data_IF_202887483028
#
_entry.id   IF_202887483028
#
_cell.length_a   1.000
_cell.length_b   1.000
_cell.length_c   1.000
_cell.angle_alpha   90.00
_cell.angle_beta   90.00
_cell.angle_gamma   90.00
#
_symmetry.space_group_name_H-M   'P 1'
#
loop_
_entity.id
_entity.type
_entity.pdbx_description
1 polymer ?
#
# COMPACT_ATOMS: atom_id res chain seq x y z
N UNK A 1 20.88 -1.79 -12.34
CA UNK A 1 19.49 -1.06 -11.54
C UNK A 1 19.85 -0.67 -9.97
N UNK A 2 19.54 0.52 -9.50
CA UNK A 2 19.39 1.11 -8.13
C UNK A 2 19.14 0.05 -6.95
N UNK A 3 19.95 -0.52 -6.25
CA UNK A 3 19.44 -0.88 -5.04
C UNK A 3 18.05 -0.28 -4.35
N UNK A 4 17.12 -1.55 -4.45
CA UNK A 4 15.64 -0.91 -3.90
C UNK A 4 16.09 -0.16 -2.17
N UNK A 5 15.09 1.02 -1.96
CA UNK A 5 15.27 1.58 -0.58
C UNK A 5 14.10 0.91 0.15
N UNK A 6 15.24 0.54 1.07
CA UNK A 6 14.14 -0.02 2.42
C UNK A 6 13.16 0.52 3.26
N UNK A 7 12.01 0.11 2.74
CA UNK A 7 10.67 0.71 3.85
C UNK A 7 9.76 0.09 4.88
N UNK A 8 10.42 0.45 6.15
CA UNK A 8 9.57 -0.37 7.12
C UNK A 8 8.66 0.48 7.40
N UNK A 9 7.01 -0.13 7.46
CA UNK A 9 6.23 0.26 7.72
C UNK A 9 5.57 -0.52 9.75
N UNK A 10 6.10 0.25 10.43
CA UNK A 10 5.09 0.18 11.56
C UNK A 10 3.94 0.32 12.14
N UNK A 11 2.96 -0.78 12.65
CA UNK A 11 1.65 -0.22 12.53
C UNK A 11 1.25 -1.32 13.70
N UNK A 12 -0.47 -1.21 14.16
CA UNK A 12 -1.45 -1.76 15.13
C UNK A 12 -2.60 -1.52 14.70
N UNK A 13 -3.46 -2.50 14.76
CA UNK A 13 -4.49 -2.74 13.88
C UNK A 13 -5.67 -2.22 14.65
N UNK A 14 -5.89 -1.58 15.70
CA UNK A 14 -6.28 -0.54 16.69
C UNK A 14 -6.12 0.57 16.12
N UNK A 15 -4.85 0.66 15.13
CA UNK A 15 -5.02 2.42 14.62
C UNK A 15 -5.68 2.72 13.18
N UNK A 16 -6.65 3.11 13.42
CA UNK A 16 -7.45 3.64 11.80
C UNK A 16 -6.45 4.17 10.97
N UNK A 17 -5.54 5.36 11.81
CA UNK A 17 -4.49 5.84 10.49
C UNK A 17 -3.49 5.38 9.77
N UNK A 18 -3.24 3.84 10.63
CA UNK A 18 -2.70 2.82 10.48
C UNK A 18 -2.88 2.20 9.62
N UNK A 19 -4.35 2.01 9.26
CA UNK A 19 -4.87 1.10 7.71
C UNK A 19 -4.68 2.15 6.83
N UNK A 20 -5.00 3.05 7.32
CA UNK A 20 -4.87 4.61 5.77
C UNK A 20 -3.60 4.53 5.25
N UNK A 21 -2.48 4.33 6.35
CA UNK A 21 -1.37 4.22 5.30
C UNK A 21 -0.38 3.27 5.17
N UNK A 22 -1.19 2.01 5.24
CA UNK A 22 -1.25 0.83 5.10
C UNK A 22 -1.16 0.65 3.89
N UNK A 23 -2.31 1.09 3.70
CA UNK A 23 -3.03 0.78 2.23
C UNK A 23 -2.31 1.39 1.00
N UNK A 24 -1.96 3.07 1.38
CA UNK A 24 -1.25 3.65 0.49
C UNK A 24 0.30 2.52 0.23
N UNK A 25 0.89 2.21 0.96
CA UNK A 25 1.79 1.95 1.48
C UNK A 25 2.38 0.36 0.01
N UNK A 26 1.45 -0.28 0.37
CA UNK A 26 0.89 -1.14 0.01
C UNK A 26 0.70 -1.14 -1.47
N UNK A 27 -0.11 -0.46 -1.87
CA UNK A 27 -0.22 0.07 -3.29
C UNK A 27 1.10 0.39 -4.15
N UNK A 28 1.88 1.27 -3.11
CA UNK A 28 3.09 1.52 -3.90
C UNK A 28 4.57 0.61 -3.80
N UNK A 29 4.21 -0.32 -3.29
CA UNK A 29 4.94 -1.73 -3.23
C UNK A 29 5.59 -1.95 -4.90
N UNK A 30 4.78 -1.65 -5.33
CA UNK A 30 5.07 -2.40 -7.06
C UNK A 30 5.38 -0.81 -7.65
N UNK A 31 5.01 0.39 -7.27
CA UNK A 31 4.80 1.58 -7.97
C UNK A 31 6.30 1.87 -8.13
N UNK A 32 7.04 2.12 -6.41
CA UNK A 32 8.23 2.83 -6.26
C UNK A 32 9.25 1.88 -6.12
N UNK A 33 10.48 2.09 -6.13
CA UNK A 33 11.74 1.21 -6.05
C UNK A 33 12.05 1.03 -4.70
N UNK A 34 11.14 0.78 -4.15
CA UNK A 34 11.20 0.40 -2.69
C UNK A 34 11.15 -1.06 -2.21
N UNK A 35 11.78 -1.86 -1.39
CA UNK A 35 11.33 -2.82 -0.52
C UNK A 35 10.40 -2.41 0.76
N UNK A 36 9.23 -2.52 0.94
CA UNK A 36 8.32 -2.76 1.90
C UNK A 36 8.96 -3.94 2.91
N UNK A 37 8.59 -3.36 4.04
CA UNK A 37 8.72 -4.53 5.29
C UNK A 37 7.72 -4.03 5.81
N UNK A 38 6.59 -5.00 6.53
CA UNK A 38 5.66 -5.06 7.12
C UNK A 38 6.43 -4.49 8.82
N UNK A 39 6.23 -4.26 9.79
CA UNK A 39 6.71 -4.18 11.39
C UNK A 39 5.69 -4.26 12.08
N UNK A 40 4.48 -5.28 12.59
CA UNK A 40 3.55 -5.61 13.68
C UNK A 40 4.26 -4.99 14.87
N UNK A 41 3.73 -4.18 15.18
CA UNK A 41 4.08 -3.30 16.38
C UNK A 41 2.84 -3.08 17.40
N UNK A 42 3.26 -2.48 18.60
CA UNK A 42 2.00 -2.55 19.65
C UNK A 42 1.94 -1.42 19.91
N UNK A 43 0.79 -0.36 19.64
CA UNK A 43 0.81 0.99 20.06
C UNK A 43 1.01 0.92 21.42
N UNK A 44 0.43 0.27 22.36
CA UNK A 44 0.38 0.80 23.55
C UNK A 44 1.45 0.55 24.47
N UNK A 45 2.38 -0.09 23.94
CA UNK A 45 4.01 0.05 24.09
C UNK A 45 4.52 1.11 23.30
N UNK A 46 4.29 1.57 22.15
CA UNK A 46 5.21 2.47 21.84
C UNK A 46 4.92 3.95 22.60
N UNK A 47 3.04 4.19 23.18
CA UNK A 47 2.61 5.57 23.99
C UNK A 47 3.10 5.14 25.34
N UNK A 48 3.25 4.04 25.80
CA UNK A 48 4.07 4.12 27.33
C UNK A 48 5.21 4.49 27.24
N UNK A 49 5.85 3.62 26.23
CA UNK A 49 7.30 3.84 26.08
C UNK A 49 8.19 5.26 25.98
N UNK A 50 7.44 5.48 25.07
CA UNK A 50 7.50 7.65 24.55
C UNK A 50 6.87 8.98 25.93
N UNK A 51 5.89 8.08 26.84
CA UNK A 51 4.98 9.00 27.74
C UNK A 51 3.96 9.63 26.82
N UNK A 52 4.00 9.73 25.52
CA UNK A 52 2.70 9.78 25.09
C UNK A 52 1.21 9.66 25.19
N UNK A 53 0.33 10.41 25.46
CA UNK A 53 -1.05 9.72 25.73
C UNK A 53 -2.17 10.08 24.00
N UNK A 54 -2.92 9.05 23.99
CA UNK A 54 -3.96 8.98 22.91
C UNK A 54 -4.44 10.70 22.74
N UNK A 55 -4.68 10.62 21.24
CA UNK A 55 -5.06 11.76 21.12
C UNK A 55 -6.67 11.55 21.44
N UNK A 56 -7.51 11.19 21.43
CA UNK A 56 -8.82 10.70 21.67
C UNK A 56 -8.76 11.16 23.17
N UNK A 57 -8.17 11.21 24.13
CA UNK A 57 -8.26 11.31 25.65
C UNK A 57 -8.28 13.25 25.59
N UNK A 58 -8.55 14.48 24.79
CA UNK A 58 -8.86 15.75 24.22
C UNK A 58 -10.41 15.55 23.15
N UNK A 59 -11.05 15.78 24.24
CA UNK A 59 -12.50 15.32 23.22
C UNK A 59 -13.05 16.62 21.98
N UNK A 60 -12.21 17.60 22.03
CA UNK A 60 -11.52 18.29 20.51
C UNK A 60 -11.02 17.54 19.72
N UNK A 61 -10.24 17.28 19.92
CA UNK A 61 -9.47 16.13 18.98
C UNK A 61 -10.09 14.89 18.74
N UNK A 62 -10.83 14.25 19.35
CA UNK A 62 -11.78 13.04 18.92
C UNK A 62 -12.55 13.44 18.10
N UNK A 63 -13.59 14.75 18.72
CA UNK A 63 -14.60 14.82 17.11
C UNK A 63 -14.09 15.58 16.11
N UNK A 64 -12.30 15.83 15.72
CA UNK A 64 -11.98 16.43 14.91
C UNK A 64 -11.63 14.72 14.03
N UNK A 65 -11.24 13.91 15.23
CA UNK A 65 -10.99 12.54 14.43
C UNK A 65 -12.04 12.05 13.96
N UNK A 66 -13.33 11.70 14.03
CA UNK A 66 -14.10 11.22 13.87
C UNK A 66 -14.85 11.98 12.09
N UNK A 67 -14.74 13.21 11.77
CA UNK A 67 -14.96 14.35 10.61
C UNK A 67 -13.62 13.57 9.55
N UNK A 68 -12.56 13.54 9.84
CA UNK A 68 -11.04 13.37 9.98
C UNK A 68 -11.28 12.00 9.16
N UNK A 69 -11.69 10.88 9.68
CA UNK A 69 -11.29 9.63 9.10
C UNK A 69 -12.58 9.01 8.34
N UNK A 70 -14.18 10.01 8.39
CA UNK A 70 -14.60 9.88 7.28
C UNK A 70 -14.07 10.65 6.08
N UNK A 71 -13.90 11.51 6.09
CA UNK A 71 -13.02 11.75 4.74
C UNK A 71 -11.99 11.32 4.39
N UNK A 72 -11.24 11.11 4.95
CA UNK A 72 -9.91 9.99 4.45
C UNK A 72 -10.24 8.51 4.38
N UNK A 73 -11.54 8.06 4.55
CA UNK A 73 -11.92 6.44 3.79
C UNK A 73 -12.41 7.21 2.57
N UNK A 74 -13.37 8.20 2.32
CA UNK A 74 -13.03 8.82 0.61
C UNK A 74 -12.11 8.49 0.36
N UNK A 75 -11.02 9.34 0.90
CA UNK A 75 -10.12 10.46 0.27
C UNK A 75 -8.53 9.21 -0.05
N UNK A 76 -9.04 7.78 0.19
CA UNK A 76 -7.85 6.66 0.49
C UNK A 76 -8.38 5.45 -0.05
N UNK A 77 -9.73 5.46 -0.17
CA UNK A 77 -10.51 4.35 -0.88
C UNK A 77 -10.27 3.28 -0.20
N UNK A 78 -10.52 3.47 1.35
CA UNK A 78 -10.40 2.59 2.27
C UNK A 78 -11.73 2.69 2.64
N UNK A 79 -12.58 1.28 2.96
CA UNK A 79 -14.07 1.01 3.24
C UNK A 79 -13.85 1.25 4.97
N UNK A 80 -13.18 1.89 5.65
CA UNK A 80 -13.20 2.61 7.10
C UNK A 80 -14.99 3.07 7.51
N UNK A 81 -15.25 2.48 8.65
CA UNK A 81 -16.30 3.35 9.41
C UNK A 81 -15.99 3.01 10.90
N UNK A 82 -16.17 4.39 11.25
CA UNK A 82 -15.98 4.11 13.00
C UNK A 82 -16.80 3.44 13.52
N UNK A 83 -16.29 2.77 14.57
CA UNK A 83 -17.00 1.29 14.97
C UNK A 83 -18.37 2.12 16.23
N UNK A 84 -19.28 1.52 16.77
CA UNK A 84 -20.20 2.09 17.65
C UNK A 84 -19.35 3.03 18.70
N UNK A 85 -18.65 2.11 19.62
CA UNK A 85 -17.71 2.75 20.90
C UNK A 85 -16.07 2.79 20.18
N UNK A 86 -15.60 3.75 19.65
CA UNK A 86 -14.44 3.89 19.23
C UNK A 86 -13.29 3.80 20.57
N UNK A 87 -13.86 3.89 21.71
CA UNK A 87 -13.37 3.88 23.17
C UNK A 87 -13.11 2.95 23.61
N UNK A 88 -13.89 1.85 23.69
CA UNK A 88 -14.67 0.60 24.08
C UNK A 88 -13.00 -0.14 23.26
N UNK A 89 -13.30 0.14 22.09
CA UNK A 89 -12.08 -0.68 21.31
C UNK A 89 -11.25 -0.15 21.17
N UNK A 90 -10.52 0.66 21.34
CA UNK A 90 -8.95 1.97 21.57
C UNK A 90 -8.34 1.58 22.77
N UNK A 91 -9.33 1.06 24.11
CA UNK A 91 -8.75 1.64 25.33
C UNK A 91 -8.89 0.32 26.35
N UNK A 92 -10.15 0.19 26.53
CA UNK A 92 -11.08 -1.02 26.61
C UNK A 92 -10.10 -2.45 26.27
N UNK A 93 -10.66 -3.11 25.04
CA UNK A 93 -10.54 -4.26 24.48
C UNK A 93 -8.82 -4.12 23.93
N UNK A 94 -8.65 -3.04 22.99
CA UNK A 94 -6.96 -3.18 22.47
C UNK A 94 -6.84 -3.92 21.47
N UNK A 95 -5.56 -4.48 21.33
CA UNK A 95 -5.22 -5.40 20.17
C UNK A 95 -3.59 -6.00 20.80
N UNK A 96 -3.85 -6.29 21.79
CA UNK A 96 -2.46 -7.41 22.53
C UNK A 96 -2.82 -8.71 21.63
N UNK A 97 -3.39 -9.09 21.74
CA UNK A 97 -4.08 -10.75 21.13
C UNK A 97 -3.96 -10.74 19.64
N UNK A 98 -4.47 -10.29 19.14
CA UNK A 98 -4.09 -9.42 17.26
C UNK A 98 -2.47 -9.34 17.04
N UNK A 99 -2.09 -8.52 17.78
CA UNK A 99 -0.61 -8.17 16.74
C UNK A 99 0.04 -9.18 17.13
N UNK A 100 0.11 -9.85 18.78
CA UNK A 100 0.70 -11.13 18.39
C UNK A 100 0.52 -12.77 17.64
N UNK A 101 -0.85 -12.83 17.09
CA UNK A 101 -1.46 -12.95 16.12
C UNK A 101 -0.71 -12.93 14.69
N UNK A 102 -0.83 -11.89 14.20
CA UNK A 102 -0.12 -11.22 12.86
C UNK A 102 1.24 -11.47 13.15
N UNK A 103 1.87 -11.45 14.16
CA UNK A 103 3.17 -11.90 14.30
C UNK A 103 3.53 -12.81 14.44
N UNK A 104 2.70 -14.03 14.73
CA UNK A 104 2.71 -15.09 14.62
C UNK A 104 2.89 -15.79 13.04
N UNK A 105 1.79 -14.97 12.35
CA UNK A 105 1.27 -15.41 11.09
C UNK A 105 2.81 -14.97 9.88
N UNK A 106 3.35 -13.62 11.08
CA UNK A 106 4.76 -13.34 9.90
C UNK A 106 6.09 -14.13 10.71
N UNK A 107 5.67 -14.94 11.88
CA UNK A 107 6.99 -16.06 12.01
C UNK A 107 7.31 -17.31 10.77
N UNK A 108 5.76 -17.95 10.47
CA UNK A 108 5.59 -18.41 9.77
C UNK A 108 5.42 -18.40 8.32
N UNK A 109 5.47 -16.84 7.98
CA UNK A 109 5.34 -17.03 6.50
C UNK A 109 6.67 -16.96 5.65
N UNK A 110 7.05 -17.42 4.87
CA UNK A 110 8.32 -17.45 3.65
C UNK A 110 8.30 -17.17 2.52
N UNK A 111 8.95 -16.20 2.28
CA UNK A 111 9.44 -15.51 0.77
C UNK A 111 8.28 -14.11 0.84
N UNK A 112 7.95 -13.09 2.06
CA UNK A 112 7.66 -11.98 1.99
C UNK A 112 6.99 -11.81 3.08
N UNK A 113 5.88 -10.45 2.83
CA UNK A 113 4.91 -10.19 4.31
C UNK A 113 2.88 -10.10 2.94
N UNK A 114 2.99 -11.17 2.22
CA UNK A 114 1.79 -11.24 1.73
C UNK A 114 0.86 -11.91 2.64
N UNK A 115 0.63 -12.98 3.76
CA UNK A 115 -0.13 -13.45 4.32
C UNK A 115 -0.30 -11.91 5.94
N UNK A 116 0.97 -11.79 6.16
CA UNK A 116 0.85 -10.95 6.72
C UNK A 116 -0.06 -9.43 6.47
N UNK A 117 0.12 -8.60 5.34
CA UNK A 117 -0.72 -8.41 4.89
C UNK A 117 -2.55 -8.52 4.62
N UNK A 118 -2.79 -9.41 4.01
CA UNK A 118 -3.45 -10.28 3.91
C UNK A 118 -4.71 -9.79 5.51
N UNK A 119 -4.10 -10.59 6.51
CA UNK A 119 -4.31 -10.51 7.78
C UNK A 119 -5.10 -9.75 8.33
N UNK A 120 -3.47 -8.70 8.35
CA UNK A 120 -4.08 -8.08 8.73
C UNK A 120 -4.99 -6.35 8.48
N UNK A 121 -4.92 -6.33 6.86
CA UNK A 121 -6.42 -6.25 6.35
C UNK A 121 -7.49 -6.45 6.91
N UNK A 122 -7.78 -7.79 6.61
CA UNK A 122 -9.38 -8.59 7.70
C UNK A 122 -9.43 -8.16 9.06
N UNK A 123 -8.48 -8.13 9.76
CA UNK A 123 -8.39 -7.85 11.15
C UNK A 123 -9.36 -6.11 11.34
N UNK A 124 -8.46 -5.41 10.43
CA UNK A 124 -8.84 -4.14 10.34
C UNK A 124 -10.28 -3.43 9.70
N UNK A 125 -10.60 -4.56 8.90
CA UNK A 125 -12.10 -4.70 8.42
C UNK A 125 -13.02 -5.40 9.20
N UNK A 126 -12.52 -5.89 10.53
CA UNK A 126 -13.29 -6.56 11.54
C UNK A 126 -13.57 -5.55 12.34
N UNK A 127 -12.64 -4.70 12.68
CA UNK A 127 -12.91 -3.66 13.96
C UNK A 127 -13.44 -2.15 13.12
N UNK A 128 -12.81 -1.97 12.10
CA UNK A 128 -12.74 -0.66 11.51
C UNK A 128 -13.72 -0.72 9.97
N UNK A 129 -14.51 -1.40 9.82
CA UNK A 129 -15.70 -1.47 8.87
C UNK A 129 -16.90 -2.28 9.24
N UNK A 130 -16.66 -3.45 10.40
CA UNK A 130 -17.79 -4.24 10.24
C UNK A 130 -18.18 -4.19 11.63
N UNK A 131 -17.23 -3.55 12.37
CA UNK A 131 -17.88 -2.79 14.00
C UNK A 131 -17.28 -4.58 14.55
N UNK A 132 -16.72 -5.70 14.50
CA UNK A 132 -16.23 -6.87 15.08
C UNK A 132 -15.06 -6.71 15.79
N UNK A 133 -15.56 -7.69 16.90
CA UNK A 133 -14.20 -8.42 17.27
C UNK A 133 -12.76 -8.51 16.95
N UNK A 134 -11.81 -8.23 17.66
CA UNK A 134 -10.22 -8.86 17.47
C UNK A 134 -9.52 -9.75 18.45
N UNK A 135 -9.92 -9.92 19.95
CA UNK A 135 -9.50 -10.14 20.58
C UNK A 135 -9.77 -11.54 21.00
N UNK A 136 -10.74 -12.46 20.49
CA UNK A 136 -10.98 -13.93 20.57
C UNK A 136 -9.71 -14.71 19.37
N UNK A 137 -9.53 -15.99 19.99
CA UNK A 137 -9.55 -16.89 19.11
C UNK A 137 -9.79 -16.88 17.71
N UNK A 138 -11.61 -16.93 18.25
CA UNK A 138 -12.46 -17.34 16.98
C UNK A 138 -12.57 -15.97 15.86
N UNK A 139 -12.31 -15.05 16.74
CA UNK A 139 -12.21 -13.77 15.65
C UNK A 139 -10.67 -13.67 14.47
N UNK A 140 -9.90 -14.10 15.37
CA UNK A 140 -8.96 -13.85 14.57
C UNK A 140 -8.74 -15.40 13.72
N UNK A 141 -9.23 -16.78 14.07
CA UNK A 141 -9.17 -17.36 13.03
C UNK A 141 -10.28 -16.68 11.89
N UNK A 142 -11.60 -16.34 12.03
CA UNK A 142 -12.10 -15.64 10.99
C UNK A 142 -11.81 -14.56 9.92
N UNK A 143 -11.03 -13.89 10.41
CA UNK A 143 -10.20 -13.03 9.89
C UNK A 143 -8.90 -13.54 9.14
N UNK A 144 -8.28 -14.74 9.52
CA UNK A 144 -7.34 -15.25 8.59
C UNK A 144 -7.72 -15.92 7.90
N UNK A 145 -8.62 -16.71 7.62
CA UNK A 145 -9.73 -17.91 6.60
C UNK A 145 -9.98 -16.75 5.54
N UNK A 146 -10.76 -15.72 6.40
CA UNK A 146 -10.83 -14.60 4.97
C UNK A 146 -9.73 -14.20 4.05
N UNK A 147 -9.27 -13.96 4.90
CA UNK A 147 -7.41 -13.96 4.07
C UNK A 147 -7.21 -14.58 3.28
N UNK A 148 -7.55 -15.93 3.40
CA UNK A 148 -7.21 -16.77 2.40
C UNK A 148 -6.20 -18.13 3.22
N UNK A 149 -5.72 -17.98 4.63
CA UNK A 149 -4.98 -18.71 5.02
C UNK A 149 -5.81 -20.50 5.45
N UNK A 150 -4.90 -21.26 5.10
CA UNK A 150 -5.39 -22.53 5.21
C UNK A 150 -5.96 -23.22 6.67
N UNK A 151 -6.74 -23.99 6.91
CA UNK A 151 -6.87 -23.85 8.49
C UNK A 151 -6.22 -24.56 8.97
N UNK A 152 -4.95 -25.34 8.38
CA UNK A 152 -3.96 -25.70 9.41
C UNK A 152 -3.05 -24.32 9.43
N UNK A 153 -2.80 -23.46 8.86
CA UNK A 153 -1.98 -22.47 9.27
C UNK A 153 -2.63 -21.27 9.98
N UNK A 154 -4.21 -21.21 10.19
CA UNK A 154 -5.09 -20.54 11.18
C UNK A 154 -4.59 -21.32 12.48
N UNK A 155 -4.79 -22.79 12.95
CA UNK A 155 -4.34 -23.37 13.64
C UNK A 155 -2.83 -23.16 14.33
N UNK A 156 -2.07 -23.41 13.26
CA UNK A 156 -0.76 -23.10 14.27
C UNK A 156 -0.58 -21.99 14.61
N UNK A 157 -1.24 -20.82 13.69
CA UNK A 157 -0.34 -19.82 14.19
C UNK A 157 -1.40 -19.30 15.41
N UNK A 158 -2.84 -20.00 15.67
CA UNK A 158 -3.70 -20.11 17.10
C UNK A 158 -2.72 -20.75 18.33
N UNK A 159 -2.21 -21.73 17.90
CA UNK A 159 -1.00 -22.55 19.04
C UNK A 159 0.11 -21.30 19.05
N UNK A 160 1.03 -20.60 18.06
CA UNK A 160 2.00 -19.97 18.35
C UNK A 160 1.75 -18.78 19.07
N UNK A 161 0.82 -17.81 18.83
CA UNK A 161 0.26 -16.37 18.93
C UNK A 161 0.37 -15.92 20.66
N UNK A 162 0.14 -16.95 21.79
CA UNK A 162 0.30 -16.94 23.02
C UNK A 162 1.97 -17.38 23.68
N UNK A 163 2.68 -18.07 22.60
CA UNK A 163 4.05 -18.39 23.03
C UNK A 163 5.01 -17.05 23.18
N UNK A 164 5.98 -17.40 24.38
CA UNK A 164 6.94 -16.91 24.41
C UNK A 164 7.77 -15.84 23.77
N UNK A 165 8.31 -17.02 22.47
CA UNK A 165 8.87 -16.70 21.38
C UNK A 165 8.09 -15.36 20.82
N UNK A 166 6.96 -15.46 20.52
CA UNK A 166 5.52 -14.55 20.06
C UNK A 166 6.01 -13.43 20.69
N UNK A 167 5.58 -13.45 21.73
CA UNK A 167 5.36 -11.89 22.88
C UNK A 167 7.04 -11.37 22.92
N UNK A 168 8.14 -12.13 22.69
CA UNK A 168 9.37 -11.45 22.62
C UNK A 168 9.28 -10.63 21.49
N UNK A 169 9.09 -11.24 20.13
CA UNK A 169 9.38 -11.07 18.92
C UNK A 169 8.41 -10.02 18.58
N UNK A 170 6.89 -9.36 19.18
CA UNK A 170 5.92 -8.38 19.13
C UNK A 170 7.04 -7.41 20.07
N UNK A 171 7.15 -7.44 21.38
CA UNK A 171 8.11 -6.78 22.08
C UNK A 171 9.33 -6.11 21.52
N UNK A 172 10.36 -6.72 20.92
CA UNK A 172 11.53 -6.24 19.89
C UNK A 172 10.86 -5.51 19.21
N UNK A 173 10.01 -5.65 18.08
CA UNK A 173 9.69 -5.03 17.28
C UNK A 173 8.98 -3.77 17.76
N UNK A 174 8.69 -3.41 18.90
CA UNK A 174 7.83 -2.30 19.47
C UNK A 174 8.77 -1.38 19.69
N UNK A 175 10.10 -2.03 20.60
CA UNK A 175 11.19 -1.47 21.12
C UNK A 175 11.94 -0.87 19.90
N UNK A 176 12.11 -1.34 18.98
CA UNK A 176 12.79 -0.95 17.54
C UNK A 176 12.20 -0.08 16.62
N UNK A 177 10.71 0.47 17.17
CA UNK A 177 10.02 1.52 16.44
C UNK A 177 10.71 2.71 17.46
N UNK A 178 10.35 2.54 19.30
CA UNK A 178 10.60 3.55 20.16
C UNK A 178 11.95 4.02 20.13
N UNK A 179 13.22 2.68 19.41
CA UNK A 179 14.94 3.24 19.03
C UNK A 179 14.53 4.47 17.67
N UNK A 180 13.71 4.26 17.13
CA UNK A 180 13.61 5.12 16.06
C UNK A 180 12.83 6.57 16.57
N UNK A 181 12.49 6.81 18.10
CA UNK A 181 11.88 8.04 18.48
C UNK A 181 10.11 7.99 18.32
N UNK A 182 9.98 6.68 18.39
CA UNK A 182 7.83 6.06 17.70
C UNK A 182 7.40 7.26 18.97
N UNK A 183 6.12 7.74 18.77
CA UNK A 183 5.28 8.34 19.91
C UNK A 183 4.34 7.84 19.44
N UNK A 184 3.69 6.73 18.44
CA UNK A 184 2.55 6.81 18.23
C UNK A 184 2.79 5.95 16.41
N UNK A 185 1.40 5.38 16.36
CA UNK A 185 1.58 4.76 14.62
C UNK A 185 0.46 5.56 13.76
N UNK A 186 0.72 5.15 12.04
CA UNK A 186 1.81 4.37 11.82
C UNK A 186 3.27 4.91 11.61
N UNK A 187 4.17 4.64 11.90
CA UNK A 187 5.42 4.77 11.63
C UNK A 187 6.20 4.84 10.07
N UNK A 188 6.60 5.27 9.38
CA UNK A 188 7.42 4.67 8.45
C UNK A 188 8.79 5.25 8.60
N UNK A 189 9.96 4.11 8.33
CA UNK A 189 11.21 4.55 8.00
C UNK A 189 11.36 4.26 7.26
N UNK A 190 12.66 5.01 6.41
CA UNK A 190 12.79 4.77 4.93
C UNK A 190 14.53 4.42 5.23
N UNK A 191 14.94 3.93 4.46
CA UNK A 191 16.63 3.60 4.98
C UNK A 191 17.09 4.18 3.50
N UNK A 192 17.34 5.59 3.55
CA UNK A 192 18.15 6.06 2.19
C UNK A 192 20.04 6.43 2.15
N UNK A 193 21.15 6.06 1.34
CA UNK A 193 22.17 5.67 2.19
C UNK A 193 22.70 5.35 3.24
N UNK A 194 21.94 4.39 3.65
CA UNK A 194 22.22 3.27 5.10
C UNK A 194 21.78 4.45 6.47
N UNK A 195 21.31 5.98 5.70
CA UNK A 195 20.36 6.76 7.04
C UNK A 195 19.00 6.09 7.01
N UNK A 196 18.31 6.62 8.59
CA UNK A 196 16.64 6.06 8.88
C UNK A 196 15.92 7.31 8.84
N UNK A 197 15.54 8.07 7.74
CA UNK A 197 14.50 8.79 7.44
C UNK A 197 13.36 8.44 8.17
N UNK A 198 12.41 9.25 9.45
CA UNK A 198 11.12 8.95 9.96
C UNK A 198 9.90 9.45 9.42
N UNK A 199 9.08 9.27 9.06
CA UNK A 199 7.95 10.20 9.03
C UNK A 199 6.73 9.25 9.45
N UNK A 200 6.31 10.15 10.48
CA UNK A 200 5.04 9.99 10.96
C UNK A 200 3.26 9.98 10.43
N UNK A 201 2.71 9.46 10.79
CA UNK A 201 0.97 9.47 10.03
C UNK A 201 0.69 8.97 8.88
N UNK A 202 -0.26 9.16 8.08
CA UNK A 202 -0.39 8.59 7.06
C UNK A 202 -0.87 9.89 6.01
N UNK A 203 -0.49 11.20 6.40
CA UNK A 203 0.01 12.48 5.51
C UNK A 203 0.83 12.82 5.14
N UNK A 204 2.33 11.77 5.17
CA UNK A 204 3.69 11.93 4.84
C UNK A 204 4.08 11.78 3.18
N UNK A 205 3.50 10.76 2.72
CA UNK A 205 3.80 10.49 1.81
C UNK A 205 4.16 11.09 0.54
N UNK A 206 3.73 12.05 0.40
CA UNK A 206 4.34 13.29 -0.57
C UNK A 206 5.54 13.53 -0.08
N UNK A 207 5.29 14.28 0.92
CA UNK A 207 7.08 14.37 1.36
C UNK A 207 7.62 13.33 1.25
N UNK A 208 7.83 12.09 1.88
CA UNK A 208 8.40 10.84 1.73
C UNK A 208 8.69 10.50 0.32
N UNK A 209 8.02 10.85 -0.74
CA UNK A 209 8.18 10.74 -1.77
C UNK A 209 9.61 11.52 -2.69
N UNK A 210 9.01 13.04 -1.84
CA UNK A 210 10.07 13.61 -2.53
C UNK A 210 11.77 13.02 -1.68
N UNK A 211 11.65 13.33 -0.71
CA UNK A 211 12.48 12.36 -0.28
C UNK A 211 13.53 11.27 -0.61
N UNK A 212 12.79 10.11 -0.89
CA UNK A 212 13.23 9.08 -1.77
C UNK A 212 13.14 9.41 -3.49
N UNK A 213 13.48 10.42 -3.52
CA UNK A 213 13.71 10.46 -5.09
C UNK A 213 12.14 10.15 -6.09
N UNK A 214 11.05 9.48 -5.44
CA UNK A 214 10.16 8.71 -6.03
C UNK A 214 8.87 10.06 -6.42
N UNK A 215 8.02 9.32 -7.13
CA UNK A 215 6.80 10.10 -8.24
C UNK A 215 5.87 10.19 -6.98
N UNK A 216 4.58 11.30 -6.30
CA UNK A 216 3.83 10.76 -5.98
C UNK A 216 2.59 11.15 -6.77
N UNK A 217 1.97 10.05 -6.62
CA UNK A 217 0.74 10.15 -7.44
C UNK A 217 -0.64 9.87 -6.81
N UNK A 218 -0.96 10.34 -5.68
CA UNK A 218 -1.67 11.38 -4.86
C UNK A 218 -1.82 8.97 -3.84
N UNK A 219 -3.23 8.96 -3.45
CA UNK A 219 -2.91 7.74 -2.85
C UNK A 219 -4.04 6.47 -3.04
N UNK A 220 -3.82 6.56 -5.10
CA UNK A 220 -4.43 5.61 -5.84
C UNK A 220 -3.85 5.94 -6.81
N UNK A 221 -2.47 5.15 -6.74
CA UNK A 221 -1.58 5.79 -8.14
C UNK A 221 -2.09 4.76 -9.00
N UNK A 222 -2.67 3.66 -9.44
CA UNK A 222 -3.21 2.47 -9.79
C UNK A 222 -4.35 3.92 -11.60
N UNK A 223 -5.43 4.85 -10.46
CA UNK A 223 -6.32 5.55 -10.87
C UNK A 223 -5.53 6.70 -11.85
N UNK A 224 -4.73 7.05 -11.08
CA UNK A 224 -3.69 8.52 -11.76
C UNK A 224 -2.86 8.20 -12.75
N UNK A 225 -2.04 7.03 -12.66
CA UNK A 225 -1.88 6.32 -14.15
C UNK A 225 -3.02 6.47 -15.11
N UNK A 226 -3.88 5.98 -14.43
CA UNK A 226 -5.20 5.67 -16.05
C UNK A 226 -5.20 7.14 -16.55
N UNK A 227 -5.53 7.81 -15.59
CA UNK A 227 -5.88 9.80 -15.61
C UNK A 227 -5.13 10.20 -16.83
N UNK A 228 -3.56 9.66 -16.58
CA UNK A 228 -2.36 10.48 -17.21
C UNK A 228 -2.02 9.59 -18.55
N UNK A 229 -3.08 8.35 -18.27
CA UNK A 229 -3.32 7.97 -19.48
C UNK A 229 -4.18 8.29 -20.84
N UNK A 230 -5.62 8.75 -20.29
CA UNK A 230 -6.60 9.09 -20.70
C UNK A 230 -6.14 10.79 -21.09
N UNK A 231 -5.17 11.42 -20.46
CA UNK A 231 -5.44 12.70 -20.32
C UNK A 231 -4.29 13.55 -21.29
N UNK A 232 -3.24 12.44 -22.50
CA UNK A 232 -2.68 13.05 -23.28
C UNK A 232 -2.97 12.83 -24.94
N UNK A 233 -4.78 12.68 -25.25
CA UNK A 233 -5.15 12.97 -26.12
C UNK A 233 -5.39 14.56 -26.66
N UNK A 234 -4.44 14.81 -26.97
CA UNK A 234 -5.05 16.62 -28.19
C UNK A 234 -5.62 15.60 -29.34
N UNK A 235 -6.65 15.96 -29.62
CA UNK A 235 -7.81 16.03 -30.85
C UNK A 235 -7.04 16.50 -31.96
N UNK A 236 -6.46 15.44 -32.97
CA UNK A 236 -6.10 15.49 -33.97
C UNK A 236 -7.40 15.96 -34.76
N UNK A 237 -6.97 17.21 -35.62
CA UNK A 237 -7.47 17.81 -36.63
C UNK A 237 -7.96 17.21 -37.70
N UNK A 238 -8.90 15.71 -37.79
CA UNK A 238 -8.97 15.12 -39.02
C UNK A 238 -9.46 13.96 -38.87
N UNK A 239 -10.57 13.34 -38.31
CA UNK A 239 -11.32 12.68 -38.43
C UNK A 239 -11.02 10.80 -37.44
N UNK A 240 -10.02 10.66 -37.65
CA UNK A 240 -9.40 8.70 -38.00
C UNK A 240 -8.34 8.37 -36.81
N UNK A 241 -7.45 9.42 -36.56
CA UNK A 241 -6.32 8.47 -35.52
C UNK A 241 -6.28 8.97 -34.64
N UNK A 242 -6.45 8.03 -33.31
CA UNK A 242 -5.55 8.16 -31.86
C UNK A 242 -4.21 8.27 -31.96
N UNK A 243 -3.40 9.53 -32.00
CA UNK A 243 -1.92 9.28 -31.90
C UNK A 243 -1.36 9.26 -30.39
N UNK A 244 -1.01 8.02 -29.86
CA UNK A 244 -0.47 8.05 -27.96
C UNK A 244 1.16 7.39 -28.29
N UNK A 245 1.85 8.34 -27.26
CA UNK A 245 3.28 7.86 -27.13
C UNK A 245 3.26 6.79 -25.92
N UNK A 246 3.18 6.01 -26.25
CA UNK A 246 4.13 4.88 -25.05
C UNK A 246 5.54 4.23 -25.02
N UNK A 247 5.81 4.50 -24.25
CA UNK A 247 7.38 4.37 -23.83
C UNK A 247 7.15 2.42 -23.37
N UNK A 248 7.84 1.86 -24.38
CA UNK A 248 7.95 0.15 -23.90
C UNK A 248 9.63 0.44 -23.32
N UNK A 249 9.55 -0.81 -22.15
CA UNK A 249 10.54 -1.17 -21.88
C UNK A 249 11.95 -1.54 -22.48
N UNK A 250 12.92 -1.03 -21.71
CA UNK A 250 14.19 -1.39 -22.71
C UNK A 250 14.75 -2.47 -23.38
N UNK A 251 14.31 -3.32 -24.05
CA UNK A 251 15.34 -4.57 -24.67
C UNK A 251 15.83 -4.31 -26.43
N UNK A 252 16.44 -3.03 -26.15
CA UNK A 252 17.22 -2.96 -27.51
C UNK A 252 18.34 -1.62 -27.10
N UNK A 253 19.73 -2.15 -27.21
CA UNK A 253 20.43 -1.05 -27.11
C UNK A 253 21.00 -0.42 -28.16
N UNK A 254 20.56 1.37 -28.30
CA UNK A 254 20.88 2.03 -29.31
C UNK A 254 19.88 2.69 -30.47
N UNK A 255 18.72 2.95 -29.86
CA UNK A 255 17.66 3.57 -30.61
C UNK A 255 16.56 4.31 -29.21
N UNK A 256 16.81 5.80 -30.03
CA UNK A 256 16.46 6.75 -29.27
C UNK A 256 14.60 6.84 -29.18
N UNK A 257 13.88 5.86 -28.53
CA UNK A 257 12.37 6.46 -28.39
C UNK A 257 12.03 5.59 -29.67
N UNK A 258 11.40 4.77 -29.43
CA UNK A 258 10.30 3.98 -30.02
C UNK A 258 8.69 4.31 -30.07
N UNK A 259 7.36 4.93 -30.77
CA UNK A 259 6.43 4.82 -30.53
C UNK A 259 5.82 4.07 -31.64
N UNK A 260 4.45 3.80 -30.45
CA UNK A 260 3.61 3.02 -31.60
C UNK A 260 2.53 3.50 -31.81
N UNK A 261 2.15 3.33 -32.88
CA UNK A 261 0.86 4.37 -33.85
C UNK A 261 -0.07 2.93 -34.39
N UNK A 262 -1.27 3.27 -33.76
CA UNK A 262 -2.28 2.81 -33.17
C UNK A 262 -3.57 3.17 -34.38
N UNK A 263 -4.13 2.16 -35.26
CA UNK A 263 -5.09 2.43 -36.31
C UNK A 263 -6.30 1.56 -36.11
N UNK A 264 -7.66 2.47 -36.08
CA UNK A 264 -8.54 1.84 -36.51
C UNK A 264 -9.10 1.49 -37.68
N UNK A 265 -9.13 0.41 -37.86
CA UNK A 265 -9.57 -0.19 -39.09
C UNK A 265 -10.63 -1.28 -39.31
N UNK A 266 -11.78 -0.50 -39.34
CA UNK A 266 -12.94 -1.67 -38.91
C UNK A 266 -13.40 -2.36 -37.36
N UNK A 267 -13.23 -3.38 -37.31
CA UNK A 267 -13.05 -3.96 -36.07
C UNK A 267 -11.96 -4.41 -35.77
N UNK A 268 -10.68 -4.16 -36.43
CA UNK A 268 -9.41 -3.93 -35.69
C UNK A 268 -8.65 -2.85 -35.52
N UNK A 269 -8.11 -3.18 -34.22
CA UNK A 269 -6.67 -1.96 -33.87
C UNK A 269 -5.84 -2.66 -34.25
N UNK A 270 -5.00 -1.95 -35.31
CA UNK A 270 -3.72 -2.02 -36.13
C UNK A 270 -2.70 -1.55 -35.30
N UNK A 271 -1.56 -1.77 -35.02
CA UNK A 271 -0.65 -1.70 -34.64
C UNK A 271 0.41 -1.81 -35.30
N UNK A 272 1.40 -0.14 -35.44
CA UNK A 272 2.77 -0.68 -36.12
C UNK A 272 3.79 0.76 -34.79
N UNK A 273 4.84 -0.15 -35.01
CA UNK A 273 6.40 0.67 -34.39
C UNK A 273 6.99 1.56 -35.37
N UNK A 274 6.77 2.64 -34.80
CA UNK A 274 7.81 3.62 -35.89
C UNK A 274 9.09 4.00 -34.57
N UNK A 275 10.00 4.00 -35.36
CA UNK A 275 11.36 4.40 -34.94
C UNK A 275 12.52 5.49 -35.24
N UNK A 276 11.99 6.59 -34.37
CA UNK A 276 12.88 7.98 -34.38
C UNK A 276 14.52 7.68 -34.85
N UNK A 277 15.02 8.51 -36.02
CA UNK A 277 16.14 8.44 -36.25
C UNK A 277 16.88 10.21 -35.45
N UNK A 278 17.95 9.48 -35.12
CA UNK A 278 18.57 10.71 -34.18
C UNK A 278 19.21 11.94 -34.37
N UNK A 279 19.01 12.21 -35.89
CA UNK A 279 19.06 13.35 -36.14
C UNK A 279 18.06 14.59 -36.81
N UNK A 280 16.29 13.21 -36.28
CA UNK A 280 14.96 14.35 -36.37
C UNK A 280 14.54 14.60 -37.83
N UNK A 281 15.37 13.87 -38.62
CA UNK A 281 14.73 14.49 -40.16
C UNK A 281 13.81 13.24 -40.96
N UNK A 282 13.40 12.20 -40.49
CA UNK A 282 12.50 11.28 -40.58
C UNK A 282 12.39 10.15 -40.06
N UNK A 283 11.24 9.50 -39.84
CA UNK A 283 10.23 8.52 -39.12
C UNK A 283 10.35 7.04 -40.10
N UNK A 284 11.22 6.68 -39.78
CA UNK A 284 11.67 5.10 -40.00
C UNK A 284 10.43 4.27 -39.93
N UNK A 285 9.53 3.73 -40.57
CA UNK A 285 8.39 2.46 -40.45
C UNK A 285 9.30 0.51 -40.54
N UNK A 286 9.82 0.44 -39.79
CA UNK A 286 10.41 -1.02 -39.73
C UNK A 286 9.50 -2.01 -39.45
N UNK A 287 7.98 -2.22 -39.27
CA UNK A 287 7.75 -3.30 -39.33
C UNK A 287 6.11 -2.55 -39.92
N UNK A 288 5.54 -4.11 -40.72
CA UNK A 288 3.91 -4.12 -40.92
C UNK A 288 3.49 -3.85 -39.97
N UNK A 289 2.17 -3.20 -40.78
CA UNK A 289 0.78 -3.13 -39.69
C UNK A 289 0.56 -4.53 -39.32
N UNK A 290 0.47 -4.75 -37.82
CA UNK A 290 -0.26 -6.37 -37.03
C UNK A 290 -1.50 -5.64 -36.51
N UNK A 291 -2.54 -7.17 -36.65
CA UNK A 291 -3.91 -6.62 -35.59
C UNK A 291 -3.42 -6.92 -34.26
N UNK A 292 -3.55 -5.80 -33.60
CA UNK A 292 -3.33 -5.70 -31.98
C UNK A 292 -4.68 -6.48 -31.66
N UNK A 293 -5.49 -5.74 -31.97
CA UNK A 293 -7.13 -6.39 -30.85
C UNK A 293 -8.41 -6.44 -32.18
N UNK A 294 -8.83 -7.91 -32.20
CA UNK A 294 -10.12 -7.45 -32.82
C UNK A 294 -11.37 -6.88 -31.78
N UNK A 295 -12.03 -6.37 -31.90
CA UNK A 295 -13.09 -5.87 -31.70
C UNK A 295 -14.43 -7.10 -31.42
N UNK A 296 -14.74 -8.07 -30.72
CA UNK A 296 -16.09 -8.77 -30.89
C UNK A 296 -17.40 -8.13 -30.37
N UNK A 297 -18.49 -7.79 -30.96
CA UNK A 297 -19.97 -7.41 -30.32
C UNK A 297 -20.54 -8.51 -28.93
N UNK A 298 -20.15 -7.78 -28.27
CA UNK A 298 -20.87 -8.12 -27.39
C UNK A 298 -22.36 -6.87 -27.26
#
# INVERSE_FOLDING_TARGET
MASRKVVELFYDVVSPYSWLGFEVMCRYRHVWNIELKLRPAFLGGVMHGSGNKPPGMVPNKFKYMDKDLTRLAKYFDVPLKCPADPFEVMFQKGSMSAMRFVTAVQERETGGDEQVEQVSRELWRRIWSEDKDITQPESMSEAAKKAGLSDSDVEAALQLYTSQPIKDKLKNTTEHALSYGAFGFPMIVCHIDGKPEIFFGSDRFELMAFCIGEKWLGPKPDKSAARLMSGSGYPCKNGDTFCGKFYLHPKFPTLLGGSLVFLLSGRHILCKQVFRMADGTTDVSVSSWQIFVTLSRK
#
